data_IF_736067938146
#
_entry.id   IF_736067938146
#
_cell.length_a   1.000
_cell.length_b   1.000
_cell.length_c   1.000
_cell.angle_alpha   90.00
_cell.angle_beta   90.00
_cell.angle_gamma   90.00
#
_symmetry.space_group_name_H-M   'P 1'
#
loop_
_entity.id
_entity.type
_entity.pdbx_description
1 polymer ?
#
# COMPACT_ATOMS: atom_id res chain seq x y z
N UNK A 1 11.09 3.81 -4.75
CA UNK A 1 10.17 4.41 -4.57
C UNK A 1 8.44 3.57 -5.16
N UNK A 2 7.87 3.03 -4.91
CA UNK A 2 6.53 2.46 -5.57
C UNK A 2 5.28 3.13 -4.75
N UNK A 3 4.86 4.29 -5.81
CA UNK A 3 3.46 4.80 -5.36
C UNK A 3 2.53 4.50 -6.02
N UNK A 4 1.27 4.35 -4.74
CA UNK A 4 -0.21 4.02 -5.82
C UNK A 4 -0.86 5.45 -5.75
N UNK A 5 -0.92 5.51 -6.68
CA UNK A 5 -2.35 6.92 -6.99
C UNK A 5 -3.34 6.52 -6.77
N UNK A 6 -4.09 7.10 -6.05
CA UNK A 6 -6.05 7.28 -5.95
C UNK A 6 -6.40 8.65 -6.05
N UNK A 7 -7.81 8.39 -6.70
CA UNK A 7 -8.34 9.75 -7.46
C UNK A 7 -9.78 9.80 -6.05
N UNK A 8 -9.87 10.59 -5.60
CA UNK A 8 -11.10 11.14 -4.86
C UNK A 8 -12.00 11.89 -5.07
N UNK A 9 -13.30 11.83 -4.95
CA UNK A 9 -14.19 12.65 -5.51
C UNK A 9 -14.83 13.47 -4.37
N UNK A 10 -14.78 15.39 -4.77
CA UNK A 10 -15.05 16.10 -3.96
C UNK A 10 -16.27 17.37 -4.48
N UNK A 11 -17.34 17.04 -4.74
CA UNK A 11 -18.15 17.94 -5.61
C UNK A 11 -17.63 17.82 -7.03
N UNK A 12 -17.40 18.20 -7.96
CA UNK A 12 -16.83 18.28 -9.65
C UNK A 12 -15.37 17.91 -9.46
N UNK A 13 -14.45 18.48 -8.32
CA UNK A 13 -12.99 18.85 -8.24
C UNK A 13 -12.83 16.86 -7.74
N UNK A 14 -11.85 16.70 -8.66
CA UNK A 14 -10.92 15.34 -8.55
C UNK A 14 -9.69 15.67 -8.01
N UNK A 15 -9.21 15.22 -6.62
CA UNK A 15 -8.73 14.91 -5.68
C UNK A 15 -7.52 14.10 -5.40
N UNK A 16 -6.61 14.42 -5.85
CA UNK A 16 -5.61 12.43 -6.06
C UNK A 16 -4.81 12.83 -4.94
N UNK A 17 -4.26 11.18 -4.44
CA UNK A 17 -3.67 11.19 -3.36
C UNK A 17 -2.62 10.14 -3.80
N UNK A 18 -1.48 10.11 -3.42
CA UNK A 18 0.12 9.21 -3.12
C UNK A 18 0.10 8.61 -2.17
N UNK A 19 -0.12 7.36 -1.79
CA UNK A 19 0.37 6.24 -1.01
C UNK A 19 1.95 5.56 -1.11
N UNK A 20 2.29 5.72 -0.04
CA UNK A 20 3.74 4.90 -0.30
C UNK A 20 3.58 3.76 0.05
N UNK A 21 3.62 2.74 -0.87
CA UNK A 21 3.66 0.89 -0.94
C UNK A 21 4.73 0.34 0.41
N UNK A 22 5.91 1.08 -0.06
CA UNK A 22 6.80 0.48 0.84
C UNK A 22 6.89 0.79 2.48
N UNK A 23 6.10 2.17 2.37
CA UNK A 23 5.18 2.57 3.52
C UNK A 23 3.94 3.21 4.10
N UNK A 24 2.89 2.23 3.96
CA UNK A 24 1.92 2.85 3.84
C UNK A 24 0.73 3.94 4.54
N UNK A 25 1.75 3.69 6.06
CA UNK A 25 1.37 4.92 6.43
C UNK A 25 1.76 5.86 6.51
N UNK A 26 2.82 6.92 4.99
CA UNK A 26 2.74 8.15 4.50
C UNK A 26 2.20 8.10 3.27
N UNK A 27 1.24 8.46 3.08
CA UNK A 27 0.50 9.50 2.32
C UNK A 27 0.49 10.76 1.74
N UNK A 28 0.33 11.28 0.79
CA UNK A 28 -0.03 12.61 0.11
C UNK A 28 -1.32 12.84 -0.06
N UNK A 29 -2.13 14.15 -0.06
CA UNK A 29 -2.92 14.72 -0.86
C UNK A 29 -2.44 15.68 -1.78
N UNK A 30 -2.94 15.91 -2.95
CA UNK A 30 -2.96 16.90 -3.89
C UNK A 30 -3.23 17.97 -3.41
N UNK A 31 -2.87 19.20 -2.75
CA UNK A 31 -2.60 20.46 -2.48
C UNK A 31 -3.30 21.13 -3.71
N UNK A 32 -2.75 21.23 -4.98
CA UNK A 32 -3.06 21.73 -6.19
C UNK A 32 -4.15 21.34 -6.42
N UNK A 33 -4.77 19.69 -6.06
CA UNK A 33 -6.26 19.87 -6.58
C UNK A 33 -7.44 20.16 -5.55
N UNK A 34 -7.02 20.27 -4.45
CA UNK A 34 -7.79 20.97 -3.35
C UNK A 34 -7.67 22.56 -3.46
N UNK A 35 -6.71 23.08 -3.95
CA UNK A 35 -6.93 24.84 -4.41
C UNK A 35 -7.92 24.98 -4.94
N UNK A 36 -8.35 23.86 -6.17
CA UNK A 36 -9.14 24.23 -7.37
C UNK A 36 -10.74 24.15 -6.82
N UNK A 37 -11.01 23.80 -5.04
CA UNK A 37 -12.39 24.00 -4.96
C UNK A 37 -12.70 25.03 -4.52
N UNK A 38 -11.98 26.17 -3.90
CA UNK A 38 -12.29 27.70 -3.89
C UNK A 38 -10.80 28.14 -4.23
N UNK A 39 -10.68 28.90 -5.51
CA UNK A 39 -9.63 29.58 -5.96
C UNK A 39 -8.72 30.79 -5.11
N UNK A 40 -9.93 31.41 -4.31
CA UNK A 40 -9.56 32.18 -3.10
C UNK A 40 -8.21 31.56 -2.36
N UNK A 41 -8.25 30.57 -1.61
CA UNK A 41 -7.38 29.56 -1.24
C UNK A 41 -6.77 29.16 -1.65
N UNK A 42 -5.32 29.77 -2.18
CA UNK A 42 -3.85 28.88 -2.95
C UNK A 42 -2.99 28.19 -1.93
N UNK A 43 -2.58 26.95 -2.17
CA UNK A 43 -1.42 26.51 -1.37
C UNK A 43 -0.24 27.70 -1.64
N UNK A 44 0.31 28.55 -2.41
CA UNK A 44 1.38 29.80 -1.97
C UNK A 44 0.99 30.37 -0.71
N UNK A 45 -0.47 31.27 -0.58
CA UNK A 45 -0.98 31.82 0.35
C UNK A 45 -1.18 30.98 2.01
N UNK A 46 -1.36 29.54 1.70
CA UNK A 46 -1.60 29.21 2.88
C UNK A 46 0.51 28.67 3.48
N UNK A 47 0.89 28.63 2.98
CA UNK A 47 2.42 28.66 3.25
C UNK A 47 3.11 29.59 3.64
N UNK A 48 2.63 30.77 3.33
CA UNK A 48 2.96 31.98 3.91
C UNK A 48 2.33 32.39 5.30
N UNK A 49 1.63 31.57 5.75
CA UNK A 49 1.20 32.15 7.08
C UNK A 49 2.01 31.94 8.10
N UNK A 50 1.87 32.29 9.00
CA UNK A 50 2.79 32.24 10.48
C UNK A 50 1.93 30.62 10.83
N UNK A 51 1.05 30.73 11.28
CA UNK A 51 0.53 29.78 11.98
C UNK A 51 0.84 28.21 11.10
N UNK A 52 0.64 28.28 9.83
CA UNK A 52 1.26 26.99 8.84
C UNK A 52 2.72 26.91 9.16
N UNK A 53 3.35 27.98 9.33
CA UNK A 53 4.85 27.78 9.71
C UNK A 53 5.01 27.24 10.75
N UNK A 54 4.55 27.74 11.87
CA UNK A 54 4.35 27.08 13.68
C UNK A 54 4.08 25.74 13.06
N UNK A 55 2.80 25.53 12.63
CA UNK A 55 2.74 23.96 12.04
C UNK A 55 3.30 23.19 11.39
N UNK A 56 4.35 23.39 10.50
CA UNK A 56 5.32 22.58 9.93
C UNK A 56 6.71 22.28 10.64
N UNK A 57 6.86 23.69 11.99
CA UNK A 57 8.06 23.57 12.68
C UNK A 57 7.50 21.89 13.59
N UNK A 58 6.41 22.20 14.21
CA UNK A 58 6.05 21.01 15.29
C UNK A 58 5.66 19.62 14.92
N UNK A 59 5.32 19.36 13.22
CA UNK A 59 4.63 17.91 13.08
C UNK A 59 6.13 17.03 13.42
N UNK A 60 7.11 17.42 12.73
CA UNK A 60 8.19 16.64 13.17
C UNK A 60 8.36 15.86 14.38
N UNK A 61 8.23 17.18 15.66
CA UNK A 61 8.33 16.98 16.89
C UNK A 61 7.24 16.22 17.62
N UNK A 62 5.99 16.14 17.35
CA UNK A 62 4.87 15.27 17.78
C UNK A 62 4.70 14.30 18.01
N UNK A 63 5.87 13.22 17.40
CA UNK A 63 5.78 11.77 17.76
C UNK A 63 4.37 11.07 16.85
N UNK A 64 3.42 11.98 16.18
CA UNK A 64 2.26 11.21 15.81
C UNK A 64 2.47 9.86 14.38
N UNK A 65 1.53 9.23 15.09
CA UNK A 65 1.79 8.02 13.95
C UNK A 65 0.94 8.82 12.60
N UNK A 66 1.75 8.21 11.71
CA UNK A 66 1.13 8.09 9.75
C UNK A 66 2.21 10.30 9.44
N UNK A 67 2.95 10.26 10.41
CA UNK A 67 3.67 10.98 9.77
C UNK A 67 5.16 11.02 9.67
N UNK A 68 5.56 11.69 8.49
CA UNK A 68 7.24 11.47 8.13
C UNK A 68 7.87 11.18 9.33
N UNK A 69 8.42 10.12 9.41
CA UNK A 69 9.55 10.16 11.17
C UNK A 69 11.01 10.17 9.90
N UNK A 70 11.62 10.96 10.93
CA UNK A 70 13.18 11.29 10.46
C UNK A 70 13.26 12.10 9.23
N UNK A 71 13.28 13.47 9.22
CA UNK A 71 13.18 14.18 8.20
C UNK A 71 12.61 13.91 6.66
N UNK A 72 11.28 12.96 6.60
CA UNK A 72 10.12 12.70 6.01
C UNK A 72 9.74 14.42 5.31
N UNK A 73 9.72 14.36 3.96
CA UNK A 73 9.26 15.77 3.50
C UNK A 73 7.27 16.29 3.86
N UNK A 74 7.45 16.92 4.39
CA UNK A 74 5.93 17.43 5.10
C UNK A 74 5.26 17.95 3.38
N UNK A 75 5.85 18.26 2.45
CA UNK A 75 5.28 18.98 1.55
C UNK A 75 6.55 18.47 0.27
N UNK A 76 5.78 17.83 -0.78
CA UNK A 76 6.36 17.18 -1.59
C UNK A 76 6.05 17.98 -3.35
N UNK A 77 6.81 18.52 -3.99
CA UNK A 77 6.43 18.98 -5.41
C UNK A 77 6.89 18.33 -6.85
N UNK A 78 6.00 18.45 -7.29
CA UNK A 78 6.56 17.28 -8.56
C UNK A 78 6.17 18.04 -9.63
N UNK A 79 6.78 18.48 -10.59
CA UNK A 79 7.02 19.75 -11.64
C UNK A 79 6.28 19.17 -13.22
N UNK A 80 6.53 17.80 -13.01
CA UNK A 80 5.96 17.25 -14.45
C UNK A 80 5.89 15.81 -14.39
N UNK A 81 4.87 15.52 -15.06
CA UNK A 81 4.31 14.34 -15.39
C UNK A 81 2.74 14.27 -14.52
N UNK A 82 2.51 12.75 -14.30
CA UNK A 82 0.83 12.89 -14.00
C UNK A 82 0.76 12.98 -12.52
N UNK A 83 1.97 13.25 -12.01
CA UNK A 83 1.84 13.44 -10.51
C UNK A 83 2.22 14.76 -10.45
N UNK A 84 1.98 15.54 -11.54
CA UNK A 84 2.38 17.04 -11.42
C UNK A 84 1.85 17.78 -10.13
N UNK A 85 2.35 18.26 -9.12
CA UNK A 85 1.41 19.27 -8.31
C UNK A 85 2.25 19.44 -6.97
N UNK A 86 1.82 20.28 -6.19
CA UNK A 86 2.22 20.25 -4.47
C UNK A 86 1.52 19.45 -3.76
N UNK A 87 1.96 18.39 -2.92
CA UNK A 87 1.56 17.34 -1.96
C UNK A 87 1.92 17.50 -0.91
N UNK A 88 0.59 17.64 0.41
CA UNK A 88 1.34 17.51 1.50
C UNK A 88 0.73 16.42 2.23
N UNK A 89 1.46 15.91 3.11
CA UNK A 89 1.02 15.18 4.24
C UNK A 89 0.19 15.43 4.74
N UNK A 90 -0.54 13.91 5.69
CA UNK A 90 -1.90 14.30 5.73
C UNK A 90 -2.43 15.56 7.11
N UNK A 91 -1.22 16.14 7.76
CA UNK A 91 -1.87 16.76 9.32
C UNK A 91 -1.67 18.21 8.01
N UNK A 92 -0.95 18.84 7.12
CA UNK A 92 -1.04 19.85 6.20
C UNK A 92 -2.32 19.88 5.39
N UNK A 93 -2.50 18.64 4.73
CA UNK A 93 -3.73 18.75 4.15
C UNK A 93 -4.97 19.11 4.54
N UNK A 94 -4.90 18.07 6.10
CA UNK A 94 -6.23 18.52 7.17
C UNK A 94 -6.93 19.89 7.35
N UNK A 95 -5.40 20.63 7.57
CA UNK A 95 -5.08 21.91 7.93
C UNK A 95 -5.48 23.04 7.13
N UNK A 96 -5.00 22.48 5.87
CA UNK A 96 -5.42 23.77 4.46
C UNK A 96 -6.95 23.40 4.07
N UNK A 97 -7.61 22.28 4.26
CA UNK A 97 -8.58 22.12 4.22
C UNK A 97 -9.98 22.87 4.66
N UNK A 98 -9.27 22.75 6.40
CA UNK A 98 -10.07 23.70 7.23
C UNK A 98 -9.83 25.16 7.40
N UNK A 99 -8.98 25.13 6.70
CA UNK A 99 -8.63 26.80 6.39
C UNK A 99 -9.40 27.12 5.27
N UNK A 100 -9.31 26.59 3.84
CA UNK A 100 -10.41 26.70 3.10
C UNK A 100 -12.13 26.35 3.10
N UNK A 101 -12.44 25.61 4.44
CA UNK A 101 -13.86 25.66 4.42
C UNK A 101 -13.96 23.94 5.50
N UNK A 102 -15.19 24.09 6.81
CA UNK A 102 -15.15 23.26 7.60
C UNK A 102 -15.64 21.73 6.62
N UNK A 103 -16.49 21.93 5.75
CA UNK A 103 -16.95 21.14 4.78
C UNK A 103 -16.13 20.41 3.59
N UNK A 104 -14.90 20.99 3.89
CA UNK A 104 -13.97 20.50 2.34
C UNK A 104 -12.99 19.70 3.92
N UNK A 105 -13.26 20.00 4.77
CA UNK A 105 -12.45 19.37 6.12
C UNK A 105 -12.92 18.12 6.59
N UNK A 106 -14.04 18.08 6.72
CA UNK A 106 -15.15 16.65 7.00
C UNK A 106 -14.54 15.56 5.44
N UNK A 107 -15.05 16.36 4.67
CA UNK A 107 -14.54 15.21 3.37
C UNK A 107 -13.25 14.53 3.21
N UNK A 108 -11.75 15.78 3.69
CA UNK A 108 -10.90 15.24 3.31
C UNK A 108 -10.72 13.98 4.47
N UNK A 109 -11.06 14.69 5.89
CA UNK A 109 -10.62 13.37 7.06
C UNK A 109 -11.09 12.04 7.24
N UNK A 110 -12.38 12.12 6.01
CA UNK A 110 -13.02 10.56 5.75
C UNK A 110 -12.26 10.44 4.70
N UNK A 111 -11.76 11.21 3.55
CA UNK A 111 -10.67 10.13 2.83
C UNK A 111 -9.74 9.77 3.58
N UNK A 112 -8.77 11.05 4.25
CA UNK A 112 -7.54 10.30 5.17
C UNK A 112 -7.78 9.01 5.80
N UNK A 113 -9.05 9.05 6.37
CA UNK A 113 -9.36 7.67 7.70
C UNK A 113 -9.66 6.63 6.66
N UNK A 114 -10.19 6.57 5.30
CA UNK A 114 -10.15 5.89 3.90
C UNK A 114 -8.24 4.90 3.62
N UNK A 115 -8.07 5.92 3.74
CA UNK A 115 -6.57 5.85 2.66
C UNK A 115 -6.02 4.96 4.33
N UNK A 116 -5.88 5.55 6.00
CA UNK A 116 -5.37 4.58 6.73
C UNK A 116 -6.21 3.45 7.16
N UNK A 117 -7.42 3.35 6.55
CA UNK A 117 -8.30 2.12 6.96
C UNK A 117 -7.47 1.32 5.54
N UNK A 118 -7.17 1.25 4.87
CA UNK A 118 -7.01 0.57 3.67
C UNK A 118 -5.16 -0.16 3.92
N UNK A 119 -4.88 1.37 4.41
CA UNK A 119 -3.61 0.91 4.75
C UNK A 119 -3.60 -0.12 6.03
N UNK A 120 -4.27 -0.15 6.73
CA UNK A 120 -4.50 -0.58 8.32
C UNK A 120 -5.25 -2.00 7.43
N UNK A 121 -6.05 -2.00 6.50
CA UNK A 121 -6.12 -3.35 5.84
C UNK A 121 -5.11 -4.42 5.28
N UNK A 122 -4.30 -3.44 4.78
CA UNK A 122 -2.77 -4.16 4.32
C UNK A 122 -2.38 -4.61 5.57
N UNK A 123 -2.32 -4.27 6.62
CA UNK A 123 -2.08 -5.31 7.23
C UNK A 123 -2.89 -7.00 7.41
N UNK A 124 -3.88 -7.16 6.49
CA UNK A 124 -3.76 -8.78 5.60
C UNK A 124 -2.79 -8.63 4.79
N UNK A 125 -2.16 -9.63 5.81
CA UNK A 125 -0.92 -10.59 5.07
C UNK A 125 -0.86 -10.26 3.74
N UNK A 126 -0.03 -9.78 3.39
CA UNK A 126 -0.14 -9.36 1.96
C UNK A 126 0.50 -10.91 0.73
N UNK A 127 1.02 -11.57 1.66
CA UNK A 127 1.45 -13.35 1.27
C UNK A 127 1.07 -13.86 2.25
N UNK A 128 0.70 -15.36 1.74
CA UNK A 128 0.85 -16.18 2.69
C UNK A 128 1.30 -17.51 2.42
N UNK A 129 1.39 -18.07 3.63
CA UNK A 129 3.20 -19.57 3.04
C UNK A 129 1.70 -20.66 2.49
N UNK A 130 2.32 -21.74 2.41
CA UNK A 130 1.23 -22.58 1.83
C UNK A 130 0.65 -22.83 3.18
N UNK A 131 1.56 -23.31 4.18
CA UNK A 131 0.38 -23.84 5.21
C UNK A 131 -0.35 -22.79 5.74
N UNK A 132 -0.82 -21.39 5.86
CA UNK A 132 -1.20 -20.64 5.73
C UNK A 132 -2.60 -20.79 5.13
N UNK A 133 -2.54 -20.95 3.90
CA UNK A 133 -3.39 -20.98 2.83
C UNK A 133 -4.86 -22.11 3.15
N UNK A 134 -3.87 -23.35 3.48
CA UNK A 134 -4.43 -24.76 3.69
C UNK A 134 -5.36 -24.38 4.79
N UNK A 135 -5.15 -23.53 5.98
CA UNK A 135 -6.54 -23.42 7.10
C UNK A 135 -7.52 -22.33 6.44
N UNK A 136 -7.38 -22.04 4.96
CA UNK A 136 -8.79 -21.72 4.59
C UNK A 136 -9.60 -22.24 3.52
N UNK A 137 -8.79 -23.91 3.82
CA UNK A 137 -9.19 -25.11 2.28
C UNK A 137 -10.20 -26.03 2.99
N UNK A 138 -11.57 -26.33 2.62
CA UNK A 138 -12.47 -27.43 3.22
C UNK A 138 -10.96 -28.81 3.00
N UNK A 139 -11.42 -29.64 3.49
CA UNK A 139 -10.65 -31.06 3.98
C UNK A 139 -9.42 -30.77 4.65
N UNK A 140 -8.81 -32.54 5.21
CA UNK A 140 -7.15 -32.57 5.43
C UNK A 140 -6.23 -32.48 4.29
N UNK A 141 -5.77 -31.36 4.43
CA UNK A 141 -4.80 -30.50 3.15
C UNK A 141 -3.51 -30.34 4.47
N UNK A 142 -2.42 -30.94 3.94
CA UNK A 142 -1.15 -30.04 4.47
C UNK A 142 -0.57 -30.18 3.12
N UNK A 143 0.65 -29.55 3.20
CA UNK A 143 1.74 -28.57 2.42
C UNK A 143 2.43 -29.43 1.28
N UNK A 144 2.39 -31.26 1.85
CA UNK A 144 2.81 -31.94 0.71
C UNK A 144 2.12 -32.06 0.01
N UNK A 145 0.38 -32.87 0.06
CA UNK A 145 -0.64 -33.01 -0.03
C UNK A 145 -1.19 -32.27 -0.89
N UNK A 146 -1.27 -30.83 -0.96
CA UNK A 146 -1.79 -29.74 -1.81
C UNK A 146 -0.93 -29.34 -3.05
N UNK A 147 0.54 -29.25 -2.73
CA UNK A 147 1.35 -28.91 -3.84
C UNK A 147 1.41 -29.98 -4.75
N UNK A 148 1.54 -31.31 -4.35
CA UNK A 148 1.19 -32.63 -5.13
C UNK A 148 0.33 -32.42 -6.21
N UNK A 149 -1.16 -32.15 -5.22
CA UNK A 149 -2.21 -31.59 -6.40
C UNK A 149 -1.80 -30.76 -7.29
N UNK A 150 -1.66 -29.90 -6.68
CA UNK A 150 -1.63 -28.59 -7.73
C UNK A 150 -0.64 -28.83 -8.48
N UNK A 151 0.25 -29.60 -8.65
CA UNK A 151 0.66 -30.20 -9.70
C UNK A 151 0.58 -31.00 -10.68
N UNK A 152 -0.27 -32.31 -10.16
CA UNK A 152 -0.88 -33.20 -11.22
C UNK A 152 -1.91 -32.19 -11.84
N UNK A 153 -2.74 -30.87 -11.20
CA UNK A 153 -3.96 -30.55 -11.62
C UNK A 153 -2.93 -29.33 -12.88
N UNK A 154 -1.68 -29.39 -13.17
CA UNK A 154 -1.11 -28.03 -13.60
C UNK A 154 -1.13 -26.86 -13.17
N UNK A 155 -1.50 -26.77 -12.31
CA UNK A 155 -1.55 -25.51 -11.85
C UNK A 155 -0.32 -24.60 -11.58
N UNK A 156 0.92 -25.34 -10.47
CA UNK A 156 2.25 -25.14 -10.59
C UNK A 156 3.18 -26.21 -10.80
N UNK A 157 4.26 -25.96 -10.66
CA UNK A 157 5.24 -26.61 -11.40
C UNK A 157 6.31 -26.48 -10.78
N UNK A 158 7.68 -27.53 -9.95
CA UNK A 158 8.43 -27.37 -9.35
C UNK A 158 9.54 -27.25 -10.43
N UNK A 159 10.62 -26.60 -9.80
CA UNK A 159 12.11 -26.50 -10.71
C UNK A 159 12.76 -27.59 -10.67
N UNK A 160 13.46 -27.85 -11.58
CA UNK A 160 14.66 -28.76 -11.61
C UNK A 160 15.60 -28.72 -10.39
N UNK A 161 15.65 -29.68 -9.04
CA UNK A 161 16.88 -29.43 -8.93
C UNK A 161 16.98 -30.33 -7.64
N UNK A 162 18.24 -30.13 -6.62
CA UNK A 162 18.14 -31.09 -5.73
C UNK A 162 16.93 -31.05 -4.45
N UNK A 163 16.50 -32.21 -3.90
CA UNK A 163 14.94 -31.99 -3.03
C UNK A 163 15.15 -30.63 -2.26
N UNK A 164 16.35 -30.53 -1.62
CA UNK A 164 16.42 -29.39 -0.55
C UNK A 164 16.23 -28.19 -1.47
N UNK A 165 16.45 -27.99 -2.25
CA UNK A 165 15.66 -26.37 -3.29
C UNK A 165 15.15 -26.51 -4.36
N UNK A 166 13.92 -27.54 -4.32
CA UNK A 166 12.63 -27.21 -4.76
C UNK A 166 12.35 -26.14 -5.10
N UNK A 167 11.68 -25.61 -6.08
CA UNK A 167 10.70 -24.19 -5.58
C UNK A 167 9.77 -24.79 -6.67
N UNK A 168 8.51 -23.97 -6.58
CA UNK A 168 7.47 -24.43 -7.42
C UNK A 168 7.28 -22.87 -7.67
N UNK A 169 6.68 -23.34 -9.12
CA UNK A 169 6.18 -21.66 -9.71
C UNK A 169 4.35 -22.04 -10.40
N UNK A 170 3.98 -20.87 -10.87
CA UNK A 170 2.62 -21.02 -11.68
C UNK A 170 3.05 -21.45 -12.92
N UNK A 171 2.35 -22.58 -13.64
CA UNK A 171 2.64 -23.34 -14.49
C UNK A 171 2.07 -22.05 -16.03
N UNK A 172 0.96 -21.44 -15.60
CA UNK A 172 0.33 -20.44 -16.42
C UNK A 172 0.67 -19.20 -15.99
N UNK A 173 1.61 -18.46 -17.20
CA UNK A 173 2.28 -17.04 -16.93
C UNK A 173 0.84 -15.80 -16.73
N UNK A 174 -0.36 -16.04 -17.02
CA UNK A 174 -1.48 -14.99 -16.55
C UNK A 174 -0.98 -15.10 -15.36
N UNK A 175 -1.38 -16.14 -14.46
CA UNK A 175 -1.33 -16.53 -13.24
C UNK A 175 -0.19 -16.05 -12.42
N UNK A 176 0.80 -15.50 -12.86
CA UNK A 176 2.25 -15.48 -11.70
C UNK A 176 2.03 -14.20 -10.52
N UNK A 177 0.66 -13.35 -10.69
CA UNK A 177 0.44 -12.66 -10.15
C UNK A 177 -0.07 -13.21 -8.67
N UNK A 178 -0.64 -14.84 -8.26
CA UNK A 178 -0.95 -15.26 -7.79
C UNK A 178 -0.08 -15.35 -6.60
N UNK A 179 0.99 -15.55 -7.04
CA UNK A 179 2.78 -15.74 -6.22
C UNK A 179 3.55 -14.70 -6.30
N UNK A 180 4.35 -14.56 -4.70
CA UNK A 180 5.52 -13.53 -5.03
C UNK A 180 6.48 -14.08 -4.29
N UNK A 181 7.99 -13.97 -4.39
CA UNK A 181 9.01 -14.03 -4.16
C UNK A 181 9.12 -13.97 -2.86
N UNK A 182 10.06 -14.18 -1.97
CA UNK A 182 10.54 -13.91 -0.56
C UNK A 182 11.98 -14.64 -0.45
N UNK A 183 12.47 -14.00 0.26
CA UNK A 183 14.20 -14.32 0.91
C UNK A 183 13.57 -14.31 2.53
N UNK A 184 14.59 -15.47 2.68
CA UNK A 184 14.78 -15.42 4.32
C UNK A 184 16.42 -15.52 3.77
N UNK A 185 16.86 -15.31 4.69
CA UNK A 185 17.98 -14.76 5.43
C UNK A 185 18.80 -15.40 6.97
N UNK A 186 19.39 -16.40 7.61
CA UNK A 186 19.56 -16.81 8.77
C UNK A 186 20.37 -16.45 9.26
N UNK A 187 20.55 -15.18 10.61
CA UNK A 187 20.83 -14.56 11.25
C UNK A 187 22.74 -14.65 11.19
N UNK A 188 22.19 -16.00 11.49
CA UNK A 188 23.73 -16.67 12.07
C UNK A 188 24.94 -16.85 10.82
N UNK A 189 23.88 -17.27 9.91
CA UNK A 189 24.81 -17.74 8.52
C UNK A 189 24.71 -16.96 7.23
N UNK A 190 25.33 -16.66 6.75
CA UNK A 190 25.15 -15.88 4.88
C UNK A 190 24.16 -17.02 4.40
N UNK A 191 23.59 -18.27 4.83
CA UNK A 191 22.56 -18.77 4.17
C UNK A 191 20.92 -17.99 3.88
N UNK A 192 21.13 -17.48 2.42
CA UNK A 192 19.92 -17.13 1.94
C UNK A 192 18.90 -18.16 0.99
N UNK A 193 17.82 -18.48 1.25
CA UNK A 193 17.19 -19.37 0.75
C UNK A 193 15.87 -18.25 0.33
N UNK A 194 15.58 -18.52 -0.89
CA UNK A 194 14.12 -17.93 -2.08
C UNK A 194 12.85 -19.31 -1.95
N UNK A 195 12.12 -18.67 -1.73
CA UNK A 195 10.94 -19.36 -1.86
C UNK A 195 9.94 -18.43 -2.27
N UNK A 196 8.47 -19.13 -2.76
CA UNK A 196 7.70 -18.65 -3.57
C UNK A 196 6.38 -18.61 -1.73
N UNK A 197 5.35 -17.57 -2.15
CA UNK A 197 4.27 -17.39 -1.17
C UNK A 197 2.89 -17.23 -1.96
N UNK A 198 2.20 -17.29 -1.64
CA UNK A 198 0.49 -16.69 -2.30
C UNK A 198 0.49 -15.52 -1.89
N UNK A 199 0.00 -14.50 -2.72
CA UNK A 199 -0.38 -13.22 -2.54
C UNK A 199 -1.97 -13.35 -2.06
N UNK A 200 -2.53 -12.38 -2.26
CA UNK A 200 -4.15 -12.47 -1.72
C UNK A 200 -5.36 -13.29 -2.87
N UNK A 201 -4.76 -12.72 -4.13
CA UNK A 201 -5.21 -13.24 -4.96
C UNK A 201 -4.79 -14.51 -4.79
N UNK A 202 -4.28 -15.16 -5.23
CA UNK A 202 -3.39 -16.42 -5.45
C UNK A 202 -4.19 -17.21 -3.89
N UNK A 203 -4.37 -17.22 -2.74
CA UNK A 203 -5.37 -17.57 -1.64
C UNK A 203 -6.87 -17.65 -2.40
N UNK A 204 -7.08 -16.67 -2.67
CA UNK A 204 -9.08 -16.68 -3.21
C UNK A 204 -9.10 -17.56 -4.34
N UNK A 205 -7.87 -17.48 -5.02
CA UNK A 205 -7.80 -18.51 -6.43
C UNK A 205 -7.95 -20.26 -5.85
N UNK A 206 -6.83 -20.38 -4.85
CA UNK A 206 -6.69 -21.50 -4.36
C UNK A 206 -8.13 -22.10 -3.25
N UNK A 207 -8.88 -21.31 -2.79
CA UNK A 207 -10.67 -21.30 -2.30
C UNK A 207 -11.22 -21.85 -3.03
N UNK A 208 -11.42 -21.04 -4.14
CA UNK A 208 -12.34 -21.17 -5.29
C UNK A 208 -12.30 -22.53 -5.96
N UNK A 209 -11.02 -22.73 -5.74
CA UNK A 209 -10.57 -24.48 -6.52
C UNK A 209 -11.23 -25.33 -5.68
N UNK A 210 -10.94 -25.34 -4.35
CA UNK A 210 -11.14 -26.71 -3.53
C UNK A 210 -12.53 -26.51 -2.36
N UNK A 211 -12.85 -25.24 -1.99
CA UNK A 211 -14.08 -25.30 -1.69
C UNK A 211 -15.03 -24.69 -2.85
N UNK A 212 -15.51 -26.26 -3.34
CA UNK A 212 -16.47 -26.02 -4.00
C UNK A 212 -17.85 -26.50 -3.46
#
# INVERSE_FOLDING_TARGET
MNYVNNTYQYGPTKVRTIVDLDDPKEFFICASDLERVSPIYTVHSYLERDDTKALMEAIPKSGCKNQPVDGGRLIKTVAEGVNRGTWFCRTLALDFCRWVSPKLFVWCESVCNRIASTSATTDKKSCYSTTEVIKFLEGDWNVKTLLSDLEKKGVIKFSQGNSRDKKWTMCDRGKLRFIKEKTFTLKDTNFTKQYNVWTEEGKNYLINLYNK
#
